data_IF_601972359055
#
_entry.id   IF_601972359055
#
_cell.length_a   1.000
_cell.length_b   1.000
_cell.length_c   1.000
_cell.angle_alpha   90.00
_cell.angle_beta   90.00
_cell.angle_gamma   90.00
#
_symmetry.space_group_name_H-M   'P 1'
#
loop_
_entity.id
_entity.type
_entity.pdbx_description
1 polymer ?
#
# COMPACT_ATOMS: atom_id res chain seq x y z
N UNK A 1 31.97 -20.67 58.55
CA UNK A 1 32.46 -19.51 57.63
C UNK A 1 31.81 -20.58 56.12
N UNK A 2 31.19 -20.58 55.52
CA UNK A 2 31.15 -20.60 53.91
C UNK A 2 30.75 -19.18 52.87
N UNK A 3 32.15 -19.47 52.39
CA UNK A 3 32.19 -18.70 51.23
C UNK A 3 31.56 -19.02 50.23
N UNK A 4 30.44 -17.97 49.76
CA UNK A 4 29.54 -17.66 48.26
C UNK A 4 30.69 -17.66 47.55
N UNK A 5 30.96 -18.40 46.57
CA UNK A 5 31.10 -17.95 44.94
C UNK A 5 30.16 -17.17 44.18
N UNK A 6 30.67 -15.77 43.91
CA UNK A 6 29.63 -15.10 43.36
C UNK A 6 30.34 -15.42 41.24
N UNK A 7 29.46 -16.14 40.82
CA UNK A 7 29.48 -16.49 39.50
C UNK A 7 29.78 -15.06 38.62
N UNK A 8 31.07 -14.80 38.08
CA UNK A 8 30.90 -13.37 36.90
C UNK A 8 30.42 -13.73 35.92
N UNK A 9 29.53 -12.98 35.94
CA UNK A 9 28.30 -12.79 34.61
C UNK A 9 29.09 -11.89 33.98
N UNK A 10 30.28 -11.55 33.69
CA UNK A 10 30.72 -10.70 32.72
C UNK A 10 31.27 -11.31 31.01
N UNK A 11 30.95 -12.35 30.93
CA UNK A 11 30.92 -13.04 29.15
C UNK A 11 29.84 -13.35 28.57
N UNK A 12 29.11 -12.19 28.64
CA UNK A 12 27.62 -12.65 27.62
C UNK A 12 28.15 -11.76 26.72
N UNK A 13 28.73 -12.08 25.84
CA UNK A 13 28.81 -11.47 24.47
C UNK A 13 27.61 -11.68 23.57
N UNK A 14 27.10 -10.13 23.25
CA UNK A 14 25.99 -9.55 22.52
C UNK A 14 26.36 -10.15 21.47
N UNK A 15 26.10 -11.26 20.61
CA UNK A 15 26.14 -12.06 19.28
C UNK A 15 24.85 -11.07 18.86
N UNK A 16 24.82 -10.02 18.37
CA UNK A 16 23.76 -9.77 17.02
C UNK A 16 23.91 -10.22 16.41
N UNK A 17 23.32 -11.55 15.93
CA UNK A 17 23.64 -12.66 14.54
C UNK A 17 22.78 -11.29 13.60
N UNK A 18 23.45 -10.23 13.00
CA UNK A 18 23.26 -9.35 12.11
C UNK A 18 23.41 -10.29 11.01
N UNK A 19 22.37 -11.13 10.40
CA UNK A 19 21.57 -12.07 9.36
C UNK A 19 21.94 -11.08 8.17
N UNK A 20 22.93 -10.40 8.03
CA UNK A 20 23.24 -10.26 6.32
C UNK A 20 23.35 -11.24 5.21
N UNK A 21 21.82 -10.80 4.68
CA UNK A 21 21.29 -11.83 3.94
C UNK A 21 21.90 -11.46 2.32
N UNK A 22 22.88 -12.22 2.19
CA UNK A 22 23.61 -12.16 0.96
C UNK A 22 23.18 -11.67 -0.27
N UNK A 23 23.33 -10.74 -0.97
CA UNK A 23 22.53 -9.63 -2.21
C UNK A 23 21.96 -10.99 -2.74
N UNK A 24 20.54 -11.53 -2.73
CA UNK A 24 20.14 -12.12 -3.75
C UNK A 24 20.26 -11.40 -5.02
N UNK A 25 20.90 -12.04 -5.88
CA UNK A 25 21.16 -11.57 -7.28
C UNK A 25 19.88 -11.52 -8.24
N UNK A 26 19.01 -10.45 -8.12
CA UNK A 26 17.73 -10.22 -8.10
C UNK A 26 16.51 -11.00 -7.65
N UNK A 27 15.96 -9.86 -7.12
CA UNK A 27 14.61 -10.95 -6.37
C UNK A 27 13.60 -11.35 -7.91
N UNK A 28 12.71 -11.91 -7.31
CA UNK A 28 11.81 -12.70 -8.07
C UNK A 28 10.84 -11.73 -8.79
N UNK A 29 11.14 -10.63 -8.43
CA UNK A 29 10.63 -9.21 -9.03
C UNK A 29 10.78 -8.81 -10.73
N UNK A 30 11.98 -8.94 -10.79
CA UNK A 30 12.65 -9.63 -12.16
C UNK A 30 12.21 -10.55 -13.28
N UNK A 31 11.07 -11.60 -12.41
CA UNK A 31 10.26 -12.43 -13.41
C UNK A 31 9.15 -11.59 -14.09
N UNK A 32 8.38 -10.58 -13.70
CA UNK A 32 7.55 -9.90 -13.53
C UNK A 32 7.64 -9.16 -14.77
N UNK A 33 6.80 -8.98 -15.82
CA UNK A 33 6.21 -8.08 -16.82
C UNK A 33 6.46 -6.67 -17.11
N UNK A 34 6.01 -6.43 -15.41
CA UNK A 34 6.48 -4.93 -15.10
C UNK A 34 7.49 -4.81 -14.29
N UNK A 35 8.56 -5.72 -14.46
CA UNK A 35 9.91 -4.86 -13.96
C UNK A 35 10.36 -4.30 -15.40
N UNK A 36 10.37 -4.43 -15.90
CA UNK A 36 10.71 -3.51 -18.34
C UNK A 36 9.56 -2.16 -17.92
N UNK A 37 8.77 -2.35 -16.88
CA UNK A 37 7.95 -0.88 -17.39
C UNK A 37 8.45 0.01 -15.94
N UNK A 38 8.81 -0.30 -14.81
CA UNK A 38 9.20 -0.17 -13.63
C UNK A 38 9.88 0.17 -12.84
N UNK A 39 10.87 0.75 -12.21
CA UNK A 39 11.97 0.57 -10.97
C UNK A 39 11.38 0.69 -9.54
N UNK A 40 10.91 0.44 -9.23
CA UNK A 40 9.90 -0.08 -8.34
C UNK A 40 8.47 -1.08 -8.58
N UNK A 41 8.62 -1.79 -7.31
CA UNK A 41 7.37 -2.83 -7.79
C UNK A 41 6.88 -2.96 -6.20
N UNK A 42 5.67 -3.03 -5.87
CA UNK A 42 4.80 -3.44 -4.79
C UNK A 42 3.91 -4.64 -5.55
N UNK A 43 4.46 -6.28 -5.12
CA UNK A 43 3.74 -7.22 -5.54
C UNK A 43 2.88 -8.27 -4.58
N UNK A 44 1.70 -8.26 -4.85
CA UNK A 44 0.16 -8.59 -3.94
C UNK A 44 0.41 -9.96 -4.51
N UNK A 45 0.76 -10.88 -3.57
CA UNK A 45 0.00 -12.42 -4.41
C UNK A 45 -0.67 -12.74 -2.84
N UNK A 46 -2.17 -12.87 -3.65
CA UNK A 46 -3.13 -13.62 -2.44
C UNK A 46 -3.04 -14.94 -2.74
N UNK A 47 -3.80 -14.99 -1.68
CA UNK A 47 -4.48 -16.36 -0.91
C UNK A 47 -5.82 -16.55 -0.44
N UNK A 48 -6.68 -16.51 -1.36
CA UNK A 48 -7.89 -15.64 -0.65
C UNK A 48 -7.85 -14.26 -0.38
N UNK A 49 -8.82 -14.24 0.81
CA UNK A 49 -8.43 -12.67 1.28
C UNK A 49 -7.46 -12.27 1.82
N UNK A 50 -6.43 -12.94 1.91
CA UNK A 50 -4.83 -12.92 2.89
C UNK A 50 -3.71 -12.35 1.31
N UNK A 51 -3.31 -11.40 1.53
CA UNK A 51 -2.07 -11.85 0.46
C UNK A 51 -0.91 -11.58 1.36
N UNK A 52 0.23 -12.07 0.65
CA UNK A 52 1.64 -11.63 1.02
C UNK A 52 2.18 -10.33 -0.06
N UNK A 53 2.40 -9.62 0.58
CA UNK A 53 2.84 -8.34 -0.37
C UNK A 53 4.09 -7.61 -0.14
N UNK A 54 5.11 -7.74 -1.09
CA UNK A 54 6.43 -7.44 -1.11
C UNK A 54 6.32 -6.11 -1.96
N UNK A 55 7.93 -5.66 -1.67
CA UNK A 55 8.30 -4.65 -2.44
C UNK A 55 9.47 -4.29 -2.75
N UNK A 56 9.56 -4.09 -3.68
CA UNK A 56 11.27 -4.10 -4.48
C UNK A 56 11.53 -2.75 -5.14
N UNK A 57 13.13 -3.10 -5.39
CA UNK A 57 13.67 -2.21 -6.22
C UNK A 57 14.66 -2.38 -7.39
N UNK A 58 14.95 -1.77 -8.44
CA UNK A 58 15.94 -1.86 -9.32
C UNK A 58 16.84 -0.90 -8.87
N UNK A 59 18.23 -1.19 -9.19
CA UNK A 59 19.53 -0.44 -9.01
C UNK A 59 20.56 -1.05 -10.02
N UNK A 60 20.97 -0.49 -10.67
CA UNK A 60 21.75 -1.06 -12.06
C UNK A 60 21.31 -2.69 -12.77
N UNK A 61 20.05 -2.37 -12.99
CA UNK A 61 19.35 -3.84 -13.27
C UNK A 61 19.28 -5.04 -12.46
N UNK A 62 19.96 -5.06 -11.10
CA UNK A 62 19.37 -5.69 -9.98
C UNK A 62 18.54 -5.78 -8.80
N UNK A 63 17.49 -5.82 -9.02
CA UNK A 63 15.85 -6.51 -8.08
C UNK A 63 16.41 -6.63 -6.62
N UNK A 64 15.96 -5.69 -5.81
CA UNK A 64 15.86 -6.44 -4.45
C UNK A 64 14.94 -6.00 -3.50
N UNK A 65 14.42 -7.11 -2.88
CA UNK A 65 13.48 -7.02 -1.92
C UNK A 65 13.81 -6.23 -0.55
N UNK A 66 13.09 -5.59 -0.38
CA UNK A 66 13.25 -4.53 0.50
C UNK A 66 12.22 -4.31 1.53
N UNK A 67 11.15 -5.05 1.26
CA UNK A 67 10.14 -5.27 2.67
C UNK A 67 9.36 -7.03 2.27
N UNK A 68 8.56 -7.55 2.71
CA UNK A 68 8.14 -8.35 2.80
C UNK A 68 7.36 -8.60 4.05
N UNK A 69 5.75 -8.51 3.98
CA UNK A 69 4.33 -8.38 4.78
C UNK A 69 2.94 -9.39 4.54
N UNK A 70 2.84 -9.48 5.69
CA UNK A 70 1.40 -9.75 5.34
C UNK A 70 0.59 -8.80 5.10
N UNK A 71 -0.86 -9.12 4.23
CA UNK A 71 -1.63 -7.82 4.09
C UNK A 71 -3.36 -8.90 3.91
N UNK A 72 -3.97 -7.89 3.39
CA UNK A 72 -5.22 -8.45 2.97
C UNK A 72 -5.58 -7.55 1.64
N UNK A 73 -6.54 -8.27 1.16
CA UNK A 73 -7.13 -8.01 -0.11
C UNK A 73 -8.81 -8.22 0.13
N UNK A 74 -9.65 -8.04 -1.03
CA UNK A 74 -11.20 -7.46 -1.07
C UNK A 74 -11.63 -9.03 -0.54
N UNK A 75 -12.57 -8.85 0.15
CA UNK A 75 -14.09 -10.03 1.05
C UNK A 75 -13.96 -11.14 0.20
N UNK A 76 -14.30 -10.44 -1.76
CA UNK A 76 -13.77 -11.52 -3.06
C UNK A 76 -12.93 -12.23 -3.35
N UNK A 77 -11.54 -11.41 -2.51
CA UNK A 77 -10.57 -12.02 -3.35
C UNK A 77 -9.69 -11.37 -4.52
N UNK A 78 -8.88 -11.41 -4.87
CA UNK A 78 -8.44 -10.83 -6.20
C UNK A 78 -8.97 -11.32 -7.85
N UNK A 79 -9.08 -10.42 -8.40
CA UNK A 79 -10.12 -10.62 -9.75
C UNK A 79 -10.91 -9.61 -10.31
N UNK A 80 -11.79 -9.82 -11.23
CA UNK A 80 -12.17 -8.42 -11.92
C UNK A 80 -13.51 -7.41 -10.91
N UNK A 81 -12.53 -6.28 -10.99
CA UNK A 81 -13.33 -5.43 -10.03
C UNK A 81 -14.45 -4.70 -10.74
N UNK A 82 -15.52 -4.26 -9.65
CA UNK A 82 -16.36 -3.35 -10.19
C UNK A 82 -16.82 -2.64 -9.50
N UNK A 83 -17.86 -1.36 -9.54
CA UNK A 83 -18.66 -0.85 -8.55
C UNK A 83 -19.37 -1.38 -7.77
N UNK A 84 -19.74 -3.19 -7.74
CA UNK A 84 -20.63 -4.25 -7.46
C UNK A 84 -20.36 -5.36 -6.68
N UNK A 85 -18.78 -5.21 -6.89
CA UNK A 85 -17.98 -6.16 -6.24
C UNK A 85 -17.09 -5.95 -5.24
N UNK A 86 -17.14 -6.72 -4.37
CA UNK A 86 -15.59 -6.38 -2.73
C UNK A 86 -14.32 -7.33 -3.55
N UNK A 87 -13.97 -7.30 -4.70
CA UNK A 87 -13.00 -7.74 -5.49
C UNK A 87 -11.85 -6.60 -5.97
N UNK A 88 -10.74 -7.45 -5.16
CA UNK A 88 -9.56 -6.25 -5.48
C UNK A 88 -9.01 -7.09 -7.28
N UNK A 89 -8.92 -5.61 -7.68
CA UNK A 89 -8.60 -5.84 -9.35
C UNK A 89 -7.01 -6.64 -9.22
N UNK A 90 -7.36 -7.70 -10.26
CA UNK A 90 -6.05 -8.22 -10.71
C UNK A 90 -5.30 -7.82 -11.81
N UNK A 91 -4.21 -7.43 -11.38
CA UNK A 91 -3.02 -6.67 -12.92
C UNK A 91 -1.77 -6.16 -12.55
N UNK A 92 -1.63 -5.12 -13.61
CA UNK A 92 -0.65 -4.18 -12.73
C UNK A 92 -1.14 -2.97 -13.53
N UNK A 93 -0.85 -2.05 -12.14
CA UNK A 93 -1.10 -0.62 -12.19
C UNK A 93 0.15 0.13 -11.65
N UNK A 94 -0.56 1.57 -12.07
CA UNK A 94 0.66 2.50 -11.62
C UNK A 94 0.20 2.51 -9.90
N UNK A 95 0.99 2.96 -8.97
CA UNK A 95 1.25 3.06 -7.97
C UNK A 95 2.02 4.34 -7.44
N UNK A 96 1.00 5.18 -7.02
CA UNK A 96 1.06 6.47 -6.58
C UNK A 96 0.13 7.31 -6.21
N UNK A 97 0.56 8.47 -6.10
CA UNK A 97 -0.50 10.15 -5.61
C UNK A 97 -0.50 9.16 -3.53
N UNK A 98 0.39 10.01 -3.05
CA UNK A 98 0.40 9.25 -1.80
C UNK A 98 -0.16 10.47 -1.10
N UNK A 99 -1.14 9.54 0.24
CA UNK A 99 -2.06 10.78 0.81
C UNK A 99 -2.38 10.08 2.22
N UNK A 100 -3.00 10.91 2.87
CA UNK A 100 -3.33 9.97 4.54
C UNK A 100 -3.52 11.34 5.35
N UNK A 101 -4.38 10.87 6.58
CA UNK A 101 -4.89 11.42 7.53
C UNK A 101 -3.79 11.75 8.26
N UNK A 102 -2.52 11.17 8.50
CA UNK A 102 -1.63 11.12 9.54
C UNK A 102 -0.76 12.48 8.78
N UNK A 103 -0.10 12.80 9.94
CA UNK A 103 1.26 13.44 8.68
C UNK A 103 2.42 12.92 8.21
N UNK A 104 2.82 13.26 6.75
CA UNK A 104 4.08 12.72 6.01
C UNK A 104 4.78 12.10 6.67
N UNK A 105 4.92 10.56 6.68
CA UNK A 105 5.90 9.71 7.47
C UNK A 105 7.58 9.83 6.57
N UNK A 106 7.53 11.25 5.96
CA UNK A 106 9.00 11.24 5.66
C UNK A 106 8.91 10.90 3.61
N UNK A 107 8.23 10.75 3.65
CA UNK A 107 8.08 10.22 1.95
C UNK A 107 8.81 11.57 1.19
N UNK A 108 9.41 10.91 -0.02
CA UNK A 108 10.12 11.64 -1.00
C UNK A 108 9.35 12.26 -2.02
N UNK A 109 8.03 11.68 -2.62
CA UNK A 109 6.93 11.87 -3.54
C UNK A 109 6.34 12.89 -2.92
N UNK A 110 5.44 14.03 -3.69
CA UNK A 110 4.49 14.40 -2.87
C UNK A 110 3.59 13.65 -2.15
N UNK A 111 3.38 14.08 -0.93
CA UNK A 111 1.91 13.80 0.26
C UNK A 111 0.89 14.77 0.50
N UNK A 112 -0.21 14.24 0.02
CA UNK A 112 -1.37 15.02 0.97
C UNK A 112 -1.76 14.48 1.88
N UNK A 113 -1.49 15.45 3.31
CA UNK A 113 -2.19 15.28 4.36
C UNK A 113 -3.39 15.78 4.19
N UNK A 114 -4.71 14.58 4.33
CA UNK A 114 -5.71 15.16 4.27
C UNK A 114 -6.67 16.30 5.17
N UNK A 115 -7.56 16.66 5.09
CA UNK A 115 -8.65 17.36 5.48
C UNK A 115 -9.76 17.03 5.77
N UNK A 116 -11.24 17.81 6.56
CA UNK A 116 -12.28 17.58 6.43
C UNK A 116 -12.99 17.37 5.10
N UNK A 117 -12.22 18.30 3.90
CA UNK A 117 -12.94 18.71 2.79
C UNK A 117 -12.51 18.01 1.49
N UNK A 118 -11.64 16.99 1.76
CA UNK A 118 -10.63 15.87 1.02
C UNK A 118 -11.80 14.63 0.64
N UNK A 119 -11.98 14.18 -0.23
CA UNK A 119 -13.11 13.10 -0.62
C UNK A 119 -12.30 12.15 -1.94
N UNK A 120 -12.67 11.39 -2.21
CA UNK A 120 -12.52 10.47 -3.09
C UNK A 120 -13.88 10.33 -4.03
N UNK A 121 -13.86 10.40 -5.08
CA UNK A 121 -15.40 11.12 -5.55
C UNK A 121 -15.90 9.66 -6.54
N UNK A 122 -16.60 9.15 -5.92
CA UNK A 122 -16.97 7.82 -5.94
C UNK A 122 -18.75 7.77 -6.91
N UNK A 123 -19.34 9.37 -7.30
CA UNK A 123 -19.76 8.98 -8.03
C UNK A 123 -19.34 8.90 -9.38
N UNK A 124 -20.09 7.51 -10.12
CA UNK A 124 -20.17 7.37 -11.04
C UNK A 124 -20.67 8.27 -12.59
N UNK A 125 -21.19 9.00 -12.25
CA UNK A 125 -22.14 10.27 -13.37
C UNK A 125 -21.02 11.20 -12.87
N UNK A 126 -20.54 11.80 -12.19
CA UNK A 126 -19.38 12.62 -12.05
C UNK A 126 -17.74 12.70 -12.97
N UNK A 127 -17.79 13.71 -14.08
CA UNK A 127 -16.31 13.62 -14.30
C UNK A 127 -15.48 13.65 -13.61
N UNK A 128 -15.66 13.78 -12.63
CA UNK A 128 -14.19 13.60 -11.54
C UNK A 128 -14.27 12.29 -10.69
N UNK A 129 -15.00 11.15 -11.68
CA UNK A 129 -15.36 10.03 -10.83
C UNK A 129 -13.69 9.05 -10.50
N UNK A 130 -13.73 8.78 -9.71
CA UNK A 130 -12.42 7.92 -9.42
C UNK A 130 -11.09 8.99 -9.22
N UNK A 131 -11.63 10.06 -8.55
CA UNK A 131 -9.99 11.53 -8.31
C UNK A 131 -10.47 11.85 -6.79
N UNK A 132 -9.51 12.14 -6.66
CA UNK A 132 -9.29 13.02 -5.57
C UNK A 132 -10.29 14.45 -5.76
N UNK A 133 -10.77 14.93 -4.87
CA UNK A 133 -11.65 16.42 -5.18
C UNK A 133 -12.17 16.97 -3.73
N UNK A 134 -11.89 18.11 -3.37
CA UNK A 134 -12.09 19.07 -2.45
C UNK A 134 -13.89 19.67 -2.53
N UNK A 135 -13.86 19.49 -1.39
CA UNK A 135 -15.69 19.80 -1.38
C UNK A 135 -15.93 21.03 0.11
N UNK A 136 -14.71 22.13 -0.34
CA UNK A 136 -14.99 23.45 0.63
C UNK A 136 -15.68 24.55 0.31
N UNK A 137 -16.59 24.32 -1.05
CA UNK A 137 -17.62 24.63 -1.70
C UNK A 137 -18.71 23.86 -2.06
N UNK A 138 -19.51 24.42 -2.53
CA UNK A 138 -20.59 23.93 -3.10
C UNK A 138 -19.93 22.98 -4.11
N UNK A 139 -20.29 21.81 -4.36
CA UNK A 139 -20.09 20.74 -5.49
C UNK A 139 -21.60 20.09 -6.22
N UNK A 140 -20.37 19.44 -7.34
CA UNK A 140 -21.39 18.79 -8.41
C UNK A 140 -22.08 17.41 -8.46
N UNK A 141 -21.19 16.66 -7.60
CA UNK A 141 -20.90 15.50 -7.77
C UNK A 141 -22.02 15.01 -5.99
N UNK A 142 -22.01 13.74 -5.92
CA UNK A 142 -22.51 13.18 -4.84
C UNK A 142 -21.42 12.96 -4.02
N UNK A 143 -21.92 13.54 -2.82
CA UNK A 143 -20.95 12.85 -1.60
C UNK A 143 -21.96 11.69 -1.13
N UNK A 144 -22.80 11.45 -0.99
CA UNK A 144 -23.21 10.20 -0.26
C UNK A 144 -22.36 8.61 -0.96
N UNK A 145 -21.91 8.87 -2.42
CA UNK A 145 -21.52 8.14 -2.95
C UNK A 145 -19.90 8.03 -3.11
N UNK A 146 -19.49 9.07 -2.30
CA UNK A 146 -18.00 9.52 -2.21
C UNK A 146 -17.32 8.85 -0.72
N UNK A 147 -16.09 8.98 -0.84
CA UNK A 147 -15.55 8.58 0.55
C UNK A 147 -14.90 10.13 0.94
N UNK A 148 -15.35 10.48 2.21
CA UNK A 148 -14.59 11.57 2.92
C UNK A 148 -13.67 10.88 3.42
N UNK A 149 -12.47 11.19 3.16
CA UNK A 149 -11.45 10.10 3.39
C UNK A 149 -11.04 10.70 5.29
N UNK A 150 -11.50 11.27 5.55
CA UNK A 150 -10.99 11.76 7.03
C UNK A 150 -11.84 10.58 8.12
N UNK A 151 -13.01 10.61 7.69
CA UNK A 151 -13.73 9.35 8.41
C UNK A 151 -13.38 8.06 8.27
N UNK A 152 -12.34 7.71 7.80
CA UNK A 152 -11.93 6.32 8.12
C UNK A 152 -10.44 6.74 8.39
N UNK A 153 -10.27 6.87 10.28
CA UNK A 153 -8.68 6.95 10.80
C UNK A 153 -8.11 5.87 10.92
N UNK A 154 -8.32 4.74 10.47
CA UNK A 154 -8.02 3.43 11.13
C UNK A 154 -7.51 3.15 9.73
N UNK A 155 -7.89 3.21 8.77
CA UNK A 155 -7.93 2.68 7.06
C UNK A 155 -7.14 3.58 6.49
N UNK A 156 -7.41 4.71 6.67
CA UNK A 156 -6.69 6.11 5.67
C UNK A 156 -5.67 7.00 6.54
N UNK A 157 -4.85 6.38 7.63
CA UNK A 157 -3.84 7.16 7.86
C UNK A 157 -2.86 7.66 6.90
N UNK A 158 -2.61 6.53 6.39
CA UNK A 158 -1.56 6.65 5.02
C UNK A 158 -2.23 5.57 3.82
N UNK A 159 -2.07 6.25 2.83
CA UNK A 159 -3.00 5.48 1.48
C UNK A 159 -1.30 5.89 0.28
N UNK A 160 -1.94 5.18 -0.63
CA UNK A 160 -1.26 5.36 -2.20
C UNK A 160 -2.51 4.67 -2.62
N UNK A 161 -2.50 5.79 -4.21
CA UNK A 161 -3.60 5.29 -5.04
C UNK A 161 -3.00 4.33 -5.89
N UNK A 162 -3.92 3.22 -6.03
CA UNK A 162 -3.89 2.20 -7.09
C UNK A 162 -4.70 2.49 -7.84
N UNK A 163 -3.44 2.67 -9.26
CA UNK A 163 -3.93 3.26 -10.92
C UNK A 163 -5.04 2.29 -11.65
N UNK A 164 -6.14 1.57 -10.85
CA UNK A 164 -7.45 0.74 -11.75
C UNK A 164 -7.93 2.23 -12.05
N UNK A 165 -8.69 2.10 -13.03
CA UNK A 165 -9.70 2.45 -13.58
C UNK A 165 -9.12 4.11 -13.34
N UNK A 166 -8.11 4.90 -13.94
CA UNK A 166 -8.02 6.08 -13.89
C UNK A 166 -8.78 6.93 -14.84
N UNK A 167 -9.04 6.52 -15.66
CA UNK A 167 -9.74 7.07 -16.56
C UNK A 167 -11.26 7.72 -16.63
N UNK A 168 -11.65 6.85 -14.96
CA UNK A 168 -13.23 7.30 -14.45
C UNK A 168 -14.04 6.57 -15.44
N UNK A 169 -13.86 5.50 -16.02
CA UNK A 169 -15.12 4.43 -16.87
C UNK A 169 -16.08 4.55 -15.76
N UNK A 170 -17.23 4.85 -16.02
CA UNK A 170 -18.75 4.91 -15.23
C UNK A 170 -18.82 3.19 -14.81
N UNK A 171 -19.07 2.71 -13.41
CA UNK A 171 -19.46 1.83 -12.60
C UNK A 171 -17.87 0.75 -12.69
N UNK A 172 -16.87 0.51 -13.42
CA UNK A 172 -15.79 0.05 -13.17
C UNK A 172 -15.15 0.02 -11.79
N UNK A 173 -15.62 0.73 -10.87
CA UNK A 173 -14.99 0.83 -9.65
C UNK A 173 -14.37 2.22 -9.63
N UNK A 174 -14.14 2.59 -7.97
CA UNK A 174 -13.51 3.31 -7.54
C UNK A 174 -12.71 3.20 -6.48
N UNK A 175 -11.94 4.21 -5.91
CA UNK A 175 -11.21 3.99 -4.54
C UNK A 175 -10.54 2.84 -3.87
N UNK A 176 -9.98 2.47 -4.70
CA UNK A 176 -8.74 1.03 -4.96
C UNK A 176 -7.43 1.48 -4.64
N UNK A 177 -7.09 1.33 -3.28
CA UNK A 177 -6.06 2.24 -2.76
C UNK A 177 -5.18 1.20 -1.98
N UNK A 178 -4.12 1.48 -1.60
CA UNK A 178 -2.52 0.29 -0.73
C UNK A 178 -3.29 1.59 0.57
N UNK A 179 -3.33 0.75 1.51
CA UNK A 179 -3.99 1.56 2.68
C UNK A 179 -3.92 0.75 3.96
N UNK A 180 -3.79 1.13 5.32
CA UNK A 180 -3.42 0.72 6.45
C UNK A 180 -4.77 0.12 6.54
N UNK A 181 -3.99 -1.72 7.42
CA UNK A 181 -5.20 -3.05 7.23
C UNK A 181 -5.63 -2.52 9.06
N UNK A 182 -7.02 -2.83 9.27
CA UNK A 182 -7.65 -3.04 10.48
C UNK A 182 -7.68 -4.76 10.67
N UNK A 183 -6.91 -5.30 10.07
CA UNK A 183 -6.95 -7.19 10.29
C UNK A 183 -8.11 -7.85 9.73
N UNK A 184 -8.36 -7.33 8.81
CA UNK A 184 -9.56 -7.93 8.22
C UNK A 184 -9.99 -7.76 6.50
N UNK A 185 -10.23 -8.88 5.99
CA UNK A 185 -10.53 -8.38 4.12
C UNK A 185 -11.23 -6.87 3.76
N UNK A 186 -10.96 -6.33 3.21
CA UNK A 186 -11.17 -4.95 2.28
C UNK A 186 -12.46 -5.15 1.02
N UNK A 187 -12.85 -3.89 1.09
CA UNK A 187 -14.26 -4.35 0.14
C UNK A 187 -13.45 -3.68 -1.29
N UNK A 188 -12.33 -3.57 -1.50
CA UNK A 188 -11.67 -4.01 -2.61
C UNK A 188 -9.81 -3.50 -2.88
N UNK A 189 -9.73 -2.79 -1.59
CA UNK A 189 -8.43 -2.20 -1.20
C UNK A 189 -7.42 -3.56 -1.23
N UNK A 190 -6.12 -3.30 -1.55
CA UNK A 190 -5.26 -3.81 -0.59
C UNK A 190 -4.71 -3.34 0.57
N UNK A 191 -4.20 -3.94 1.88
CA UNK A 191 -3.79 -3.24 3.14
C UNK A 191 -2.42 -4.24 3.80
N UNK A 192 -1.65 -3.13 4.27
CA UNK A 192 -0.97 -3.66 5.22
C UNK A 192 -0.63 -3.21 6.40
N UNK A 193 -0.41 -3.34 7.05
CA UNK A 193 0.12 -2.87 8.66
C UNK A 193 0.35 -1.50 8.38
N UNK A 194 0.25 -0.34 9.58
CA UNK A 194 0.14 1.03 9.67
C UNK A 194 2.20 1.50 9.51
N UNK A 195 2.36 0.40 10.33
CA UNK A 195 4.40 0.57 9.87
C UNK A 195 5.08 0.29 8.89
N UNK A 196 4.10 -0.58 7.94
CA UNK A 196 4.67 -0.98 6.59
C UNK A 196 4.08 0.08 5.51
N UNK A 197 3.06 0.33 5.58
CA UNK A 197 2.23 1.45 5.26
C UNK A 197 3.66 2.94 4.87
N UNK A 198 4.02 2.91 6.20
CA UNK A 198 4.78 4.12 6.64
C UNK A 198 6.46 3.79 6.07
N UNK A 199 6.74 2.56 5.90
CA UNK A 199 7.96 2.02 5.59
C UNK A 199 8.16 1.91 3.48
N UNK A 200 6.49 1.57 2.91
CA UNK A 200 6.44 1.85 2.06
C UNK A 200 6.56 2.96 1.43
N UNK A 201 6.04 4.27 2.27
CA UNK A 201 5.84 5.83 1.65
C UNK A 201 6.83 6.70 1.93
N UNK A 202 8.30 5.74 3.11
CA UNK A 202 9.50 6.59 3.18
C UNK A 202 10.43 6.28 2.07
N UNK A 203 9.93 4.87 0.94
CA UNK A 203 10.92 4.42 0.23
C UNK A 203 10.33 4.35 -0.99
N UNK A 204 9.03 4.82 -1.04
CA UNK A 204 8.28 4.81 -2.78
C UNK A 204 9.32 6.00 -3.54
N UNK A 205 9.15 6.05 -4.82
CA UNK A 205 9.73 6.86 -5.94
C UNK A 205 8.40 6.91 -6.70
N UNK A 206 8.63 7.65 -8.01
CA UNK A 206 7.69 8.43 -8.88
C UNK A 206 7.53 7.19 -9.47
N UNK A 207 8.65 6.45 -10.03
CA UNK A 207 8.53 5.00 -10.99
C UNK A 207 8.01 3.68 -10.16
N UNK A 208 6.55 3.70 -9.37
CA UNK A 208 6.23 2.18 -8.98
C UNK A 208 5.08 1.90 -9.41
N UNK A 209 5.13 0.57 -9.97
CA UNK A 209 4.18 0.03 -10.35
C UNK A 209 3.31 -0.80 -8.90
N UNK A 210 2.12 -1.58 -9.40
CA UNK A 210 1.65 -2.78 -8.45
C UNK A 210 1.13 -3.64 -9.45
N UNK A 211 1.62 -5.12 -8.81
CA UNK A 211 1.49 -5.59 -9.07
C UNK A 211 0.02 -6.99 -8.54
N UNK A 212 -0.76 -7.45 -8.78
CA UNK A 212 -1.75 -7.68 -8.05
C UNK A 212 -2.47 -8.95 -8.88
N UNK A 213 -2.12 -10.39 -8.02
CA UNK A 213 -2.19 -11.64 -8.65
C UNK A 213 -3.10 -12.61 -7.53
#
# INVERSE_FOLDING_TARGET
SASVEIADYSQMSDETVTQTAEPDNNSFAADYAAASQYSQLVIVQSHGTRATVTMHEQQDGVWTEILRTDGFVGSKGVGEASEYTSATPQGTFPLYFAFGINPNPGTKVPYLQVDEYDYWVGDSSSPLYNQCARADSDVDWDKSESERIIDYPSAYGYCLFIGYNIEGTPHMGSCYFLHCSNGRPTAGCVSVSESDMAFILRNIGEDCGIVIE
#
